data_IF_659138181412
#
_entry.id   IF_659138181412
#
_cell.length_a   1.000
_cell.length_b   1.000
_cell.length_c   1.000
_cell.angle_alpha   90.00
_cell.angle_beta   90.00
_cell.angle_gamma   90.00
#
_symmetry.space_group_name_H-M   'P 1'
#
loop_
_entity.id
_entity.type
_entity.pdbx_description
1 polymer ?
#
# COMPACT_ATOMS: atom_id res chain seq x y z
N UNK A 1 -4.00 16.36 -31.36
CA UNK A 1 -3.22 15.88 -30.28
C UNK A 1 -2.68 14.73 -31.72
N UNK A 2 -1.56 14.39 -31.64
CA UNK A 2 -1.30 13.17 -33.17
C UNK A 2 -1.23 12.19 -32.30
N UNK A 3 -0.38 11.86 -31.25
CA UNK A 3 0.04 10.75 -30.67
C UNK A 3 -0.40 10.57 -29.20
N UNK A 4 -1.00 9.79 -28.37
CA UNK A 4 -0.88 9.43 -27.09
C UNK A 4 0.24 8.04 -27.05
N UNK A 5 1.54 8.36 -26.27
CA UNK A 5 2.27 7.26 -26.27
C UNK A 5 2.39 6.76 -25.03
N UNK A 6 2.29 5.24 -24.56
CA UNK A 6 2.80 4.77 -23.13
C UNK A 6 3.94 3.88 -23.69
N UNK A 7 4.96 4.51 -22.36
CA UNK A 7 6.36 4.60 -22.53
C UNK A 7 7.09 5.08 -23.67
N UNK A 8 8.60 4.84 -23.52
CA UNK A 8 9.48 5.86 -24.84
C UNK A 8 9.93 4.73 -25.47
N UNK A 9 9.78 5.94 -27.13
CA UNK A 9 10.61 4.63 -28.13
C UNK A 9 11.34 3.55 -28.63
N UNK A 10 11.86 2.54 -28.89
CA UNK A 10 11.08 2.58 -29.86
C UNK A 10 9.44 2.13 -29.93
N UNK A 11 8.47 2.30 -30.59
CA UNK A 11 7.54 1.91 -30.82
C UNK A 11 7.26 0.48 -31.13
N UNK A 12 6.67 -0.24 -30.13
CA UNK A 12 6.10 -1.90 -30.42
C UNK A 12 4.54 -1.74 -30.93
N UNK A 13 4.02 -1.27 -30.67
CA UNK A 13 2.33 -1.20 -31.26
C UNK A 13 1.34 -0.33 -31.05
N UNK A 14 0.93 0.54 -32.40
CA UNK A 14 -0.21 1.80 -31.86
C UNK A 14 -1.33 1.34 -32.93
N UNK A 15 -2.56 1.90 -32.42
CA UNK A 15 -3.76 1.83 -32.85
C UNK A 15 -4.43 3.28 -33.43
N UNK A 16 -4.58 3.64 -34.50
CA UNK A 16 -5.34 5.26 -34.36
C UNK A 16 -6.51 5.61 -34.28
N UNK A 17 -7.27 5.84 -33.66
CA UNK A 17 -8.52 6.02 -33.21
C UNK A 17 -8.91 7.38 -33.42
N UNK A 18 -9.35 8.06 -34.45
CA UNK A 18 -9.95 9.16 -35.00
C UNK A 18 -8.74 9.78 -35.51
N UNK A 19 -8.08 11.33 -34.99
CA UNK A 19 -6.85 12.01 -35.44
C UNK A 19 -5.85 11.43 -34.16
N UNK A 20 -5.94 10.84 -33.39
CA UNK A 20 -5.04 10.49 -32.44
C UNK A 20 -4.64 8.91 -32.34
N UNK A 21 -3.07 8.93 -32.67
CA UNK A 21 -2.20 7.48 -32.57
C UNK A 21 -2.15 7.36 -31.10
N UNK A 22 -2.54 6.02 -30.52
CA UNK A 22 -2.47 5.48 -29.47
C UNK A 22 -1.11 4.60 -29.28
N UNK A 23 -0.39 4.76 -29.03
CA UNK A 23 0.96 3.60 -29.43
C UNK A 23 1.70 3.29 -27.96
N UNK A 24 2.11 2.24 -27.35
CA UNK A 24 2.93 1.42 -26.94
C UNK A 24 4.63 1.74 -27.42
N UNK A 25 5.00 1.83 -26.76
CA UNK A 25 6.31 1.93 -26.66
C UNK A 25 7.35 0.57 -25.96
N UNK A 26 8.55 0.70 -26.40
CA UNK A 26 9.34 -0.76 -25.58
C UNK A 26 9.61 -0.45 -24.37
N UNK A 27 9.67 0.76 -23.88
CA UNK A 27 10.47 1.03 -22.34
C UNK A 27 9.57 1.92 -22.04
N UNK A 28 8.75 0.85 -20.72
CA UNK A 28 7.51 0.93 -20.13
C UNK A 28 7.20 2.27 -19.11
N UNK A 29 8.14 3.05 -19.04
CA UNK A 29 8.32 4.41 -18.43
C UNK A 29 7.70 5.59 -18.98
N UNK A 30 6.78 6.02 -17.66
CA UNK A 30 5.99 7.14 -18.28
C UNK A 30 4.59 6.90 -19.78
N UNK A 31 4.70 8.03 -20.14
CA UNK A 31 3.58 8.67 -21.01
C UNK A 31 3.81 9.68 -21.68
N UNK A 32 3.78 9.95 -23.00
CA UNK A 32 4.12 11.03 -24.06
C UNK A 32 2.48 11.70 -24.32
N UNK A 33 2.32 12.63 -24.65
CA UNK A 33 1.34 13.30 -25.58
C UNK A 33 1.66 14.45 -26.46
N UNK A 34 1.88 13.99 -27.87
CA UNK A 34 2.27 14.42 -29.12
C UNK A 34 1.25 15.39 -29.12
N UNK A 35 1.32 17.04 -29.14
CA UNK A 35 0.21 17.82 -29.57
C UNK A 35 0.43 18.09 -31.05
N UNK A 36 -0.62 18.60 -31.61
CA UNK A 36 -0.40 18.95 -33.08
C UNK A 36 -0.16 20.64 -32.63
N UNK A 37 1.43 21.20 -33.69
CA UNK A 37 2.00 21.98 -33.90
C UNK A 37 3.02 22.37 -32.65
N UNK A 38 3.34 21.68 -32.03
CA UNK A 38 4.32 21.94 -31.15
C UNK A 38 5.73 22.22 -31.46
N UNK A 39 5.72 21.43 -32.81
CA UNK A 39 7.22 22.21 -33.29
C UNK A 39 7.23 23.06 -34.60
N UNK A 40 5.68 23.36 -34.76
CA UNK A 40 5.35 24.24 -36.63
C UNK A 40 4.09 25.07 -35.73
N UNK A 41 4.43 26.48 -35.41
CA UNK A 41 3.80 27.10 -35.16
C UNK A 41 2.64 27.84 -36.29
N UNK A 42 2.41 27.35 -37.64
CA UNK A 42 1.85 27.40 -38.92
C UNK A 42 0.63 27.07 -38.83
N UNK A 43 -0.09 26.34 -38.01
CA UNK A 43 -1.14 25.72 -37.87
C UNK A 43 -1.84 26.13 -37.16
N UNK A 44 -3.53 26.35 -37.53
CA UNK A 44 -4.75 27.35 -36.89
C UNK A 44 -5.18 26.41 -35.59
N UNK A 45 -5.05 25.06 -35.38
CA UNK A 45 -5.44 24.05 -34.46
C UNK A 45 -4.08 24.03 -33.12
N UNK A 46 -2.78 24.86 -32.92
CA UNK A 46 -1.70 24.91 -32.05
C UNK A 46 -1.96 24.95 -30.60
N UNK A 47 -1.53 24.09 -29.81
CA UNK A 47 -1.97 24.23 -28.72
C UNK A 47 -1.17 25.82 -28.06
N UNK A 48 -0.14 26.22 -28.92
CA UNK A 48 0.15 27.57 -28.45
C UNK A 48 -0.67 28.54 -28.65
N UNK A 49 -2.16 28.84 -29.58
CA UNK A 49 -2.73 29.20 -29.99
C UNK A 49 -3.97 29.74 -28.75
N UNK A 50 -3.80 28.61 -27.79
CA UNK A 50 -4.77 28.54 -26.70
C UNK A 50 -4.68 29.81 -25.55
N UNK A 51 -5.44 30.23 -24.86
CA UNK A 51 -5.41 31.10 -23.53
C UNK A 51 -4.31 30.72 -22.55
N UNK A 52 -3.69 31.53 -21.85
CA UNK A 52 -2.89 31.08 -21.10
C UNK A 52 -3.22 30.20 -19.98
N UNK A 53 -4.15 30.61 -19.35
CA UNK A 53 -4.95 30.20 -18.39
C UNK A 53 -4.95 28.52 -19.18
N UNK A 54 -5.76 27.85 -20.04
CA UNK A 54 -6.11 26.87 -20.44
C UNK A 54 -4.60 26.03 -20.37
N UNK A 55 -3.46 26.63 -20.88
CA UNK A 55 -2.47 25.36 -21.45
C UNK A 55 -1.61 25.94 -19.91
N UNK A 56 -1.28 26.78 -18.98
CA UNK A 56 -1.15 26.53 -17.35
C UNK A 56 -2.09 25.78 -16.53
N UNK A 57 -3.42 25.25 -16.48
CA UNK A 57 -4.12 24.30 -16.19
C UNK A 57 -3.43 23.11 -16.34
N UNK A 58 -3.15 22.66 -18.07
CA UNK A 58 -2.96 21.67 -18.16
C UNK A 58 -1.58 21.35 -17.72
N UNK A 59 -0.59 22.17 -17.81
CA UNK A 59 0.18 22.19 -17.39
C UNK A 59 0.94 21.55 -15.89
N UNK A 60 -0.34 22.33 -14.67
CA UNK A 60 -0.06 22.28 -13.62
C UNK A 60 -1.06 20.93 -12.94
N UNK A 61 -1.96 20.78 -14.21
CA UNK A 61 -2.29 18.79 -13.56
C UNK A 61 -1.87 18.28 -13.68
N UNK A 62 -0.60 17.82 -14.76
CA UNK A 62 0.61 16.83 -14.91
C UNK A 62 1.24 16.59 -13.63
N UNK A 63 2.02 17.79 -13.27
CA UNK A 63 2.29 17.83 -12.01
C UNK A 63 1.50 17.80 -10.59
N UNK A 64 0.52 17.93 -10.85
CA UNK A 64 -0.68 18.31 -9.71
C UNK A 64 -0.65 16.49 -9.34
N UNK A 65 -0.99 15.59 -10.60
CA UNK A 65 -1.23 14.68 -10.51
C UNK A 65 -0.40 13.48 -9.36
N UNK A 66 0.84 13.94 -9.71
CA UNK A 66 2.01 13.34 -9.26
C UNK A 66 1.76 13.14 -7.39
N UNK A 67 0.94 14.54 -6.75
CA UNK A 67 0.72 14.89 -5.99
C UNK A 67 -0.28 13.90 -5.22
N UNK A 68 -1.60 13.88 -6.01
CA UNK A 68 -2.60 13.25 -6.14
C UNK A 68 -2.78 11.76 -5.85
N UNK A 69 -1.74 11.52 -6.75
CA UNK A 69 -2.04 9.86 -7.19
C UNK A 69 -1.44 9.13 -5.72
N UNK A 70 -0.19 9.38 -5.40
CA UNK A 70 -0.29 8.58 -3.69
C UNK A 70 -1.25 8.74 -2.96
N UNK A 71 -1.80 10.05 -2.77
CA UNK A 71 -2.73 9.98 -1.72
C UNK A 71 -3.76 8.90 -2.36
N UNK A 72 -4.31 9.25 -3.05
CA UNK A 72 -5.14 7.70 -3.48
C UNK A 72 -4.69 6.67 -3.46
N UNK A 73 -4.05 6.24 -4.04
CA UNK A 73 -3.02 4.65 -3.93
C UNK A 73 -3.05 4.55 -2.36
N UNK A 74 -2.58 5.09 -1.68
CA UNK A 74 -2.35 5.00 -0.15
C UNK A 74 -3.87 5.08 0.89
N UNK A 75 -4.75 5.86 -0.08
CA UNK A 75 -6.44 5.30 0.89
C UNK A 75 -6.82 4.61 0.50
N UNK A 76 -6.79 3.68 -1.05
CA UNK A 76 -7.08 2.67 -1.43
C UNK A 76 -6.29 1.27 -0.53
N UNK A 77 -4.79 1.56 -0.41
CA UNK A 77 -4.24 0.69 0.24
C UNK A 77 -4.56 0.17 1.94
N UNK A 78 -4.85 1.17 2.30
CA UNK A 78 -5.38 1.82 3.85
C UNK A 78 -6.89 1.22 4.13
N UNK A 79 -7.76 1.74 3.18
CA UNK A 79 -9.35 0.88 2.83
C UNK A 79 -9.29 -0.36 2.97
N UNK A 80 -8.27 -1.27 2.13
CA UNK A 80 -8.36 -2.70 2.17
C UNK A 80 -8.75 -3.36 3.27
N UNK A 81 -9.39 -4.53 3.93
CA UNK A 81 -8.58 -5.04 4.73
C UNK A 81 -7.77 -5.97 4.67
N UNK A 82 -6.45 -5.10 5.55
CA UNK A 82 -5.57 -6.66 5.39
C UNK A 82 -5.51 -7.88 6.13
N UNK A 83 -4.99 -8.72 6.02
CA UNK A 83 -4.67 -9.76 7.03
C UNK A 83 -3.60 -9.08 7.99
N UNK A 84 -3.90 -9.22 9.09
CA UNK A 84 -3.19 -9.05 9.89
C UNK A 84 -2.62 -10.31 10.42
N UNK A 85 -1.14 -9.71 9.30
CA UNK A 85 0.39 -11.24 9.42
C UNK A 85 0.01 -11.49 10.74
N UNK A 86 -0.69 -12.95 10.84
CA UNK A 86 -0.73 -13.70 12.20
C UNK A 86 0.44 -13.84 12.83
N UNK A 87 1.02 -12.83 13.64
CA UNK A 87 2.05 -12.72 14.31
C UNK A 87 1.26 -13.62 15.44
N UNK A 88 2.35 -15.07 15.56
CA UNK A 88 2.26 -15.54 17.01
C UNK A 88 2.78 -14.70 18.02
N UNK A 89 1.95 -14.37 19.15
CA UNK A 89 2.26 -13.58 20.34
C UNK A 89 2.88 -14.32 20.77
N UNK A 90 4.73 -14.28 20.78
CA UNK A 90 5.46 -15.28 21.53
C UNK A 90 6.05 -14.39 22.76
N UNK A 91 6.10 -14.79 23.85
CA UNK A 91 6.20 -14.52 25.06
C UNK A 91 8.08 -14.59 25.39
N UNK A 92 8.46 -13.29 25.12
CA UNK A 92 9.73 -13.17 25.55
C UNK A 92 10.70 -13.06 26.72
N UNK A 93 9.90 -13.08 27.67
CA UNK A 93 9.98 -13.63 28.82
C UNK A 93 9.19 -12.74 30.48
N UNK A 94 9.81 -13.58 31.22
CA UNK A 94 8.38 -13.85 32.21
C UNK A 94 8.88 -13.08 33.31
N UNK A 95 8.42 -12.28 34.76
CA UNK A 95 8.56 -11.52 35.63
C UNK A 95 8.79 -12.13 36.77
N UNK A 96 9.79 -12.27 37.34
CA UNK A 96 10.23 -13.16 38.64
C UNK A 96 8.76 -12.94 39.72
N UNK A 97 8.46 -13.55 40.33
CA UNK A 97 7.12 -13.61 41.37
C UNK A 97 5.97 -13.03 40.60
N UNK A 98 5.72 -13.58 39.61
CA UNK A 98 4.49 -12.86 38.57
C UNK A 98 3.60 -13.67 38.86
N UNK A 99 2.19 -13.78 38.57
CA UNK A 99 1.09 -14.56 37.82
C UNK A 99 1.61 -15.30 36.86
N UNK A 100 2.12 -14.45 36.17
CA UNK A 100 2.34 -15.42 34.78
C UNK A 100 3.78 -16.29 34.95
N UNK A 101 4.63 -16.67 35.90
CA UNK A 101 5.28 -17.35 36.36
C UNK A 101 4.97 -18.41 36.96
N UNK A 102 4.02 -18.02 37.97
CA UNK A 102 3.07 -19.13 39.16
C UNK A 102 2.49 -20.03 38.38
N UNK A 103 1.69 -19.37 36.93
CA UNK A 103 0.97 -20.15 35.89
C UNK A 103 1.76 -21.44 35.10
N UNK A 104 3.27 -21.17 35.45
CA UNK A 104 3.68 -21.70 34.43
C UNK A 104 4.51 -21.20 32.62
N UNK A 105 4.33 -20.64 32.58
CA UNK A 105 4.84 -19.37 31.02
C UNK A 105 6.05 -19.70 31.17
N UNK A 106 6.82 -19.71 30.18
CA UNK A 106 7.82 -19.99 29.78
C UNK A 106 8.48 -18.53 28.40
N UNK A 107 9.27 -18.25 28.56
CA UNK A 107 10.08 -17.98 27.53
C UNK A 107 9.97 -18.81 26.42
N UNK A 108 9.57 -18.47 24.57
CA UNK A 108 9.56 -19.02 23.75
C UNK A 108 7.77 -19.86 23.61
N UNK A 109 7.44 -19.27 24.33
CA UNK A 109 5.42 -20.16 24.61
C UNK A 109 4.98 -19.08 23.46
N UNK A 110 4.16 -20.04 23.14
CA UNK A 110 3.16 -18.41 21.51
C UNK A 110 1.71 -18.92 22.15
N UNK A 111 1.27 -17.70 22.39
CA UNK A 111 -0.61 -17.65 22.88
C UNK A 111 -1.29 -17.57 22.21
N UNK A 112 -2.22 -18.90 21.54
CA UNK A 112 -2.83 -19.12 20.62
C UNK A 112 -4.49 -18.20 20.31
N UNK A 113 -4.98 -18.52 21.98
CA UNK A 113 -6.55 -17.74 22.24
C UNK A 113 -5.89 -17.56 23.79
N UNK A 114 -7.35 -16.62 24.32
CA UNK A 114 -7.58 -15.78 25.53
C UNK A 114 -9.18 -16.22 25.48
N UNK A 115 -9.48 -16.88 26.68
CA UNK A 115 -10.96 -17.20 26.90
C UNK A 115 -11.56 -17.49 25.53
N UNK A 116 -11.09 -18.77 24.86
CA UNK A 116 -11.77 -19.31 23.66
C UNK A 116 -11.79 -17.71 22.25
N UNK A 117 -11.22 -17.00 22.72
CA UNK A 117 -10.95 -15.59 21.59
C UNK A 117 -9.56 -16.02 20.91
N UNK A 118 -9.27 -16.18 19.78
CA UNK A 118 -8.39 -16.36 18.76
C UNK A 118 -7.75 -15.26 19.07
N UNK A 119 -6.62 -14.81 19.24
CA UNK A 119 -5.57 -14.05 19.08
C UNK A 119 -4.52 -13.82 18.22
N UNK A 120 -4.79 -12.72 16.93
CA UNK A 120 -3.81 -12.57 15.76
C UNK A 120 -2.89 -11.83 15.87
N UNK A 121 -3.24 -10.80 17.17
CA UNK A 121 -2.15 -9.87 16.95
C UNK A 121 -1.63 -9.28 18.59
N UNK A 122 -0.47 -8.56 18.74
CA UNK A 122 0.14 -8.42 20.57
C UNK A 122 -0.93 -7.62 21.01
N UNK A 123 -1.73 -6.84 20.29
CA UNK A 123 -2.45 -5.51 21.08
C UNK A 123 -4.19 -6.47 21.31
N UNK A 124 -4.27 -7.12 20.79
CA UNK A 124 -5.53 -7.68 21.20
C UNK A 124 -5.55 -8.01 22.76
N UNK A 125 -4.40 -8.93 22.39
CA UNK A 125 -4.00 -9.92 24.01
C UNK A 125 -4.09 -8.83 25.14
N UNK A 126 -3.43 -7.76 24.90
CA UNK A 126 -2.89 -6.56 25.93
C UNK A 126 -4.17 -5.56 25.78
N UNK A 127 -5.21 -5.52 25.00
CA UNK A 127 -6.43 -4.70 25.23
C UNK A 127 -7.34 -5.96 26.55
N UNK A 128 -7.35 -7.21 25.93
CA UNK A 128 -8.22 -8.12 26.56
C UNK A 128 -7.94 -8.69 28.21
N UNK A 129 -6.28 -8.60 28.37
CA UNK A 129 -5.86 -8.43 30.50
C UNK A 129 -6.32 -7.33 30.14
N UNK A 130 -6.23 -5.90 29.84
CA UNK A 130 -6.49 -4.15 30.71
C UNK A 130 -7.66 -4.25 31.12
N UNK A 131 -8.79 -5.26 30.00
CA UNK A 131 -10.29 -5.43 29.92
C UNK A 131 -10.50 -6.43 31.26
N UNK A 132 -10.08 -7.03 31.45
CA UNK A 132 -10.19 -8.50 32.52
C UNK A 132 -8.91 -8.34 33.85
N UNK A 133 -8.80 -7.23 34.03
CA UNK A 133 -7.60 -6.85 35.17
C UNK A 133 -8.78 -7.09 36.42
N UNK A 134 -7.25 -8.25 37.34
CA UNK A 134 -7.85 -8.86 38.36
C UNK A 134 -9.12 -9.84 38.81
N UNK A 135 -9.12 -10.40 37.45
CA UNK A 135 -9.78 -11.78 36.93
C UNK A 135 -8.84 -12.51 36.57
N UNK A 136 -9.48 -14.33 36.40
CA UNK A 136 -8.29 -15.66 35.98
C UNK A 136 -8.72 -15.46 34.76
N UNK A 137 -7.78 -15.43 33.81
CA UNK A 137 -7.96 -15.49 32.52
C UNK A 137 -7.55 -16.95 32.05
N UNK A 138 -8.28 -17.62 30.62
CA UNK A 138 -7.70 -18.86 30.43
C UNK A 138 -6.88 -18.07 29.33
N UNK A 139 -5.77 -19.01 29.14
CA UNK A 139 -4.73 -19.22 27.82
C UNK A 139 -4.61 -20.43 27.30
N UNK A 140 -4.71 -20.41 25.81
CA UNK A 140 -4.19 -21.47 25.02
C UNK A 140 -3.07 -21.33 24.60
N UNK A 141 -1.83 -22.01 25.16
CA UNK A 141 -0.29 -21.74 25.02
C UNK A 141 -0.24 -23.06 23.64
N UNK A 142 0.71 -23.12 23.20
CA UNK A 142 1.48 -24.22 22.20
C UNK A 142 3.16 -23.45 23.02
N UNK A 143 3.33 -24.96 23.53
CA UNK A 143 4.54 -25.02 24.23
C UNK A 143 6.11 -24.01 23.12
N UNK A 144 6.49 -23.58 23.48
CA UNK A 144 7.82 -22.99 22.66
C UNK A 144 8.45 -24.74 23.05
N UNK A 145 8.71 -25.79 22.15
CA UNK A 145 9.93 -26.86 22.42
C UNK A 145 11.12 -26.18 22.78
N UNK A 146 11.45 -26.53 23.68
CA UNK A 146 13.15 -26.59 23.88
C UNK A 146 13.77 -26.98 23.31
N UNK A 147 14.62 -25.69 22.61
CA UNK A 147 15.71 -26.67 21.37
C UNK A 147 17.02 -26.62 23.05
N UNK A 148 17.31 -27.71 23.16
CA UNK A 148 17.70 -28.41 24.15
C UNK A 148 19.82 -28.15 23.32
N UNK A 149 19.89 -27.70 24.70
CA UNK A 149 21.24 -27.50 24.58
C UNK A 149 21.80 -26.81 25.75
#
# INVERSE_FOLDING_TARGET
MTEFGFGFPPRLWGISIGETLYSINLIPLGGFVRMVGEEDPTEPRSFASQPILKRSIVLLAGSFMNLLLPLFIFAIILSLPHDTLIGTVTISGVAPNSPAEESGLQEGDSILEINSLGISNHMDLVKEIKTKRGTEVELLIRKGNSSLG
#
